data_IF_221511516683
#
_entry.id   IF_221511516683
#
_cell.length_a   1.000
_cell.length_b   1.000
_cell.length_c   1.000
_cell.angle_alpha   90.00
_cell.angle_beta   90.00
_cell.angle_gamma   90.00
#
_symmetry.space_group_name_H-M   'P 1'
#
loop_
_entity.id
_entity.type
_entity.pdbx_description
1 polymer ?
#
# COMPACT_ATOMS: atom_id res chain seq x y z
N UNK A 1 -7.46 -1.76 -13.67
CA UNK A 1 -6.96 -1.26 -12.75
C UNK A 1 -6.65 -2.00 -11.50
N UNK A 2 -5.69 -2.73 -11.25
CA UNK A 2 -5.38 -3.29 -10.06
C UNK A 2 -4.99 -3.02 -8.65
N UNK A 3 -5.81 -2.91 -7.25
CA UNK A 3 -5.41 -2.14 -6.32
C UNK A 3 -5.56 -3.37 -5.44
N UNK A 4 -4.30 -2.89 -4.02
CA UNK A 4 -4.54 -3.88 -3.11
C UNK A 4 -5.35 -2.72 -1.95
N UNK A 5 -6.22 -3.31 -1.18
CA UNK A 5 -7.01 -2.74 -0.16
C UNK A 5 -6.66 -3.37 0.90
N UNK A 6 -5.87 -2.77 1.85
CA UNK A 6 -5.20 -2.96 3.36
C UNK A 6 -6.32 -2.72 4.68
N UNK A 7 -6.39 -2.92 5.52
CA UNK A 7 -6.81 -2.13 6.76
C UNK A 7 -5.87 -2.29 8.26
N UNK A 8 -5.31 -1.16 8.79
CA UNK A 8 -4.45 -1.10 9.62
C UNK A 8 -5.15 -0.28 10.65
N UNK A 9 -5.22 -0.73 11.62
CA UNK A 9 -5.74 0.18 12.87
C UNK A 9 -7.15 0.86 13.03
N UNK A 10 -8.11 -0.15 11.74
CA UNK A 10 -9.14 0.20 11.78
C UNK A 10 -9.43 1.21 10.27
N UNK A 11 -8.22 1.29 9.85
CA UNK A 11 -8.39 2.44 8.69
C UNK A 11 -7.88 1.70 7.20
N UNK A 12 -8.39 2.16 6.36
CA UNK A 12 -8.64 1.15 5.35
C UNK A 12 -7.82 2.11 3.87
N UNK A 13 -6.61 1.55 3.46
CA UNK A 13 -6.02 2.23 2.24
C UNK A 13 -5.60 1.34 1.01
N UNK A 14 -5.61 1.90 0.05
CA UNK A 14 -5.43 1.49 -1.36
C UNK A 14 -4.49 1.67 -1.84
N UNK A 15 -3.48 1.12 -2.52
CA UNK A 15 -2.18 0.88 -3.01
C UNK A 15 -2.45 0.37 -4.41
N UNK A 16 -0.95 0.52 -5.20
CA UNK A 16 -0.41 0.19 -6.62
C UNK A 16 -0.35 -1.73 -5.82
N UNK A 17 -0.46 -2.39 -6.82
CA UNK A 17 -0.43 -4.08 -6.83
C UNK A 17 1.38 -4.50 -6.92
N UNK A 18 1.82 -3.58 -7.33
CA UNK A 18 3.35 -3.58 -7.61
C UNK A 18 4.04 -2.68 -7.40
N UNK A 19 5.52 -3.18 -6.41
CA UNK A 19 6.30 -2.61 -6.32
C UNK A 19 7.03 -1.46 -7.18
N UNK A 20 6.92 -0.20 -6.47
CA UNK A 20 7.55 0.83 -7.63
C UNK A 20 9.46 0.45 -7.58
N UNK A 21 9.84 -0.60 -6.84
CA UNK A 21 11.43 -0.58 -6.97
C UNK A 21 11.43 -1.40 -8.08
N UNK A 22 10.85 -2.69 -8.03
CA UNK A 22 11.12 -3.38 -9.54
C UNK A 22 9.42 -4.15 -9.45
N UNK A 23 8.33 -4.07 -9.30
CA UNK A 23 7.31 -3.94 -10.26
C UNK A 23 6.90 -5.41 -9.77
N UNK A 24 7.90 -5.65 -8.63
CA UNK A 24 7.24 -6.66 -7.76
C UNK A 24 5.12 -6.94 -7.13
N UNK A 25 5.21 -8.09 -7.67
CA UNK A 25 3.53 -8.42 -7.29
C UNK A 25 3.79 -8.34 -5.69
N UNK A 26 2.92 -7.16 -4.95
CA UNK A 26 2.76 -7.22 -3.43
C UNK A 26 1.61 -7.96 -2.77
N UNK A 27 0.86 -9.03 -3.29
CA UNK A 27 -0.35 -9.20 -2.73
C UNK A 27 0.20 -10.05 -1.88
N UNK A 28 1.49 -10.64 -1.61
CA UNK A 28 1.83 -11.89 -0.71
C UNK A 28 2.97 -11.03 0.24
N UNK A 29 3.05 -9.62 0.38
CA UNK A 29 3.97 -9.24 1.15
C UNK A 29 3.00 -8.58 2.35
N UNK A 30 4.08 -8.53 3.51
CA UNK A 30 3.60 -8.60 4.67
C UNK A 30 3.45 -6.86 5.36
N UNK A 31 2.57 -6.51 6.11
CA UNK A 31 1.85 -5.67 6.89
C UNK A 31 2.82 -5.37 8.25
N UNK A 32 3.57 -4.50 8.48
CA UNK A 32 4.45 -4.47 9.49
C UNK A 32 3.08 -3.48 10.75
N UNK A 33 3.14 -3.55 12.31
CA UNK A 33 2.66 -3.33 13.12
C UNK A 33 2.58 -1.60 12.95
N UNK A 34 3.97 -1.17 12.72
CA UNK A 34 3.46 -0.15 12.01
C UNK A 34 2.73 0.90 10.73
N UNK A 35 2.11 0.15 10.26
CA UNK A 35 1.71 0.49 9.04
C UNK A 35 2.64 0.96 8.06
N UNK A 36 3.11 -0.59 7.40
CA UNK A 36 4.28 -0.47 6.36
C UNK A 36 4.07 -1.51 5.88
N UNK A 37 4.13 -1.69 4.34
CA UNK A 37 4.40 -2.57 3.37
C UNK A 37 5.48 -3.19 3.07
N UNK A 38 5.96 -4.03 3.16
CA UNK A 38 6.91 -5.06 3.32
C UNK A 38 7.03 -5.33 1.71
N UNK A 39 7.78 -5.30 1.01
CA UNK A 39 8.26 -5.85 -0.80
C UNK A 39 8.85 -7.10 -0.35
N UNK A 40 8.59 -8.39 -0.73
CA UNK A 40 9.40 -9.22 0.01
C UNK A 40 10.68 -9.49 -1.22
N UNK A 41 10.96 -8.78 -2.37
CA UNK A 41 11.73 -8.81 -2.83
C UNK A 41 13.25 -7.30 -2.37
N UNK A 42 13.82 -7.97 -1.66
CA UNK A 42 14.84 -7.19 -0.86
C UNK A 42 13.90 -6.26 -0.16
N UNK A 43 12.96 -6.36 0.51
CA UNK A 43 12.36 -5.95 2.05
C UNK A 43 12.22 -4.72 1.85
N UNK A 44 11.98 -3.60 1.14
CA UNK A 44 11.45 -2.27 1.31
C UNK A 44 10.31 -2.12 1.80
N UNK A 45 10.25 -1.20 2.86
CA UNK A 45 9.25 -0.95 3.15
C UNK A 45 8.46 0.46 2.81
N UNK A 46 7.30 0.36 2.47
CA UNK A 46 6.43 1.54 2.15
C UNK A 46 5.03 1.47 2.77
N UNK A 47 5.19 3.09 3.41
CA UNK A 47 4.36 3.26 4.70
C UNK A 47 2.50 3.61 4.01
N UNK A 48 1.86 2.66 4.84
CA UNK A 48 0.42 3.16 3.74
C UNK A 48 0.02 4.59 3.91
N UNK A 49 0.37 4.89 4.86
CA UNK A 49 -0.19 6.44 5.32
C UNK A 49 0.37 7.57 4.60
N UNK A 50 1.88 7.60 3.48
CA UNK A 50 2.60 8.54 2.71
C UNK A 50 2.84 7.88 1.09
N UNK A 51 2.85 6.46 1.22
CA UNK A 51 3.75 5.73 0.32
C UNK A 51 4.64 5.73 0.25
N UNK A 52 5.32 6.75 1.42
CA UNK A 52 6.93 7.12 0.98
C UNK A 52 7.55 5.57 1.46
N UNK A 53 8.48 5.23 0.65
CA UNK A 53 9.79 4.30 1.13
C UNK A 53 10.57 4.67 2.35
N UNK A 54 11.09 3.20 3.81
CA UNK A 54 11.22 4.24 4.77
C UNK A 54 12.78 4.80 4.59
N UNK A 55 13.86 4.48 3.60
CA UNK A 55 15.02 5.36 3.05
C UNK A 55 14.80 5.73 2.33
N UNK A 56 13.60 6.00 1.70
CA UNK A 56 13.59 6.91 0.29
C UNK A 56 14.76 6.03 -0.69
N UNK A 57 15.11 4.91 -1.07
CA UNK A 57 15.70 4.30 -2.26
C UNK A 57 14.74 3.95 -3.34
N UNK A 58 13.54 4.37 -3.32
CA UNK A 58 12.79 4.28 -4.74
C UNK A 58 12.03 5.25 -4.62
N UNK A 59 10.70 5.90 -5.74
CA UNK A 59 9.74 6.58 -5.48
C UNK A 59 8.85 5.87 -4.31
N UNK A 60 7.95 6.60 -4.40
CA UNK A 60 6.49 6.46 -3.22
C UNK A 60 5.60 5.49 -3.78
N UNK A 61 5.35 4.34 -3.17
CA UNK A 61 4.23 3.57 -3.62
C UNK A 61 3.04 4.51 -3.91
N UNK A 62 2.08 4.41 -5.02
CA UNK A 62 1.20 4.63 -5.76
C UNK A 62 0.06 4.57 -4.95
N UNK A 63 -1.00 5.33 -4.34
CA UNK A 63 -1.90 5.18 -3.38
C UNK A 63 -2.96 6.08 -3.82
N UNK A 64 -4.17 5.22 -3.63
CA UNK A 64 -5.73 6.07 -3.93
C UNK A 64 -6.79 6.18 -2.89
N UNK A 65 -6.95 7.24 -3.05
CA UNK A 65 -7.87 7.64 -2.11
C UNK A 65 -9.39 6.47 -1.95
N UNK A 66 -9.46 6.45 -0.88
CA UNK A 66 -11.02 5.44 -0.61
C UNK A 66 -12.26 6.82 0.32
N UNK A 67 -13.25 6.17 -0.08
CA UNK A 67 -14.27 6.67 0.38
C UNK A 67 -15.47 5.71 1.19
N UNK A 68 -15.33 5.39 2.43
CA UNK A 68 -16.27 4.71 3.24
C UNK A 68 -17.61 5.36 3.37
N UNK A 69 -18.65 4.79 3.19
CA UNK A 69 -19.83 5.14 2.90
C UNK A 69 -20.62 4.05 3.56
N UNK A 70 -22.05 4.23 3.62
CA UNK A 70 -23.09 3.46 4.15
C UNK A 70 -23.06 2.29 3.21
N UNK A 71 -22.58 1.43 3.69
CA UNK A 71 -22.90 -0.16 2.70
C UNK A 71 -21.26 -0.73 2.14
N UNK A 72 -20.88 0.26 2.17
CA UNK A 72 -19.33 -0.34 1.46
C UNK A 72 -18.25 0.88 1.65
N UNK A 73 -17.32 0.73 0.59
CA UNK A 73 -15.73 0.78 0.53
C UNK A 73 -15.98 1.51 -0.86
N UNK A 74 -15.70 2.33 -1.11
CA UNK A 74 -15.44 2.75 -2.65
C UNK A 74 -13.46 3.92 -2.96
N UNK A 75 -13.71 3.02 -3.97
CA UNK A 75 -12.62 3.46 -4.61
C UNK A 75 -12.05 4.94 -5.64
N UNK A 76 -11.30 6.20 -5.48
CA UNK A 76 -11.36 6.93 -6.64
C UNK A 76 -10.55 6.96 -6.98
N UNK A 77 -10.23 6.73 -8.28
CA UNK A 77 -9.77 6.77 -9.06
C UNK A 77 -9.48 7.86 -10.12
#
# INVERSE_FOLDING_TARGET
>A
LKVIIAKHNGVYQAFEHLCPHQRHPLKDSIMTAFGEVVCPLHEYRFSLKTGEEAHQKCKALKRYPLEIKAGGVYLSV
#
